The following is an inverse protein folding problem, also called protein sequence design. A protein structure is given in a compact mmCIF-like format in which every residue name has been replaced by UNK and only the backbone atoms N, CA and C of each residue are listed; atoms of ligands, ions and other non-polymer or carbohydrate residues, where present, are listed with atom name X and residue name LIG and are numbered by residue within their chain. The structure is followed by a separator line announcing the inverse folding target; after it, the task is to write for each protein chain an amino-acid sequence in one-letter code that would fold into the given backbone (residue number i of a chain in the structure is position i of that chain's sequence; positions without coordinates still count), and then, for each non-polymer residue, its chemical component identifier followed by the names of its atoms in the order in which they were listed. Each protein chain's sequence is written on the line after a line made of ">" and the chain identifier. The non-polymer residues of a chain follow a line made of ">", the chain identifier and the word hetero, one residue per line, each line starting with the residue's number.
data_IF_641282349313
#
_entry.id   IF_641282349313
#
_cell.length_a   1.000
_cell.length_b   1.000
_cell.length_c   1.000
_cell.angle_alpha   90.00
_cell.angle_beta   90.00
_cell.angle_gamma   90.00
#
_symmetry.space_group_name_H-M   'P 1'
#
loop_
_entity.id
_entity.type
_entity.pdbx_description
1 polymer ?
#
# COMPACT_ATOMS: atom_id res chain seq x y z
N UNK A 1 25.84 16.68 -7.17
CA UNK A 1 26.81 16.98 -7.00
C UNK A 1 27.12 16.76 -5.32
N UNK A 2 27.78 15.99 -5.14
CA UNK A 2 27.64 15.74 -3.58
C UNK A 2 29.26 16.55 -2.49
N UNK A 3 28.72 17.24 -1.81
CA UNK A 3 29.82 18.35 -1.36
C UNK A 3 30.63 17.50 0.00
N UNK A 4 31.41 17.01 0.40
CA UNK A 4 31.74 16.14 1.72
C UNK A 4 32.20 17.41 2.29
N UNK A 5 31.72 17.34 3.92
CA UNK A 5 32.26 18.22 4.81
C UNK A 5 32.66 17.82 5.86
N UNK A 6 33.55 17.36 5.99
CA UNK A 6 33.90 16.99 7.43
C UNK A 6 34.48 17.90 8.68
N UNK A 7 33.21 17.18 9.47
CA UNK A 7 33.46 17.66 11.01
C UNK A 7 34.44 16.75 11.74
N UNK A 8 35.39 17.73 12.11
CA UNK A 8 36.48 16.96 13.51
C UNK A 8 35.86 17.22 14.93
N UNK A 9 35.39 15.85 15.07
CA UNK A 9 34.95 15.89 16.84
C UNK A 9 36.05 14.70 17.20
N UNK A 10 36.41 14.72 18.68
CA UNK A 10 37.40 14.08 19.06
C UNK A 10 36.97 12.53 19.71
N UNK A 11 36.01 12.04 19.19
CA UNK A 11 35.14 10.96 19.11
C UNK A 11 34.82 9.95 17.85
N UNK A 12 35.40 9.67 16.79
CA UNK A 12 35.10 9.21 15.52
C UNK A 12 34.89 9.74 14.69
N UNK A 13 35.00 9.58 13.50
CA UNK A 13 34.78 10.08 12.13
C UNK A 13 33.07 9.85 11.67
N UNK A 14 32.25 10.80 11.76
CA UNK A 14 31.08 10.55 11.11
C UNK A 14 30.95 10.79 9.60
N UNK A 15 30.91 9.98 8.39
CA UNK A 15 30.57 10.50 7.31
C UNK A 15 29.29 10.37 6.89
N UNK A 16 28.75 11.31 6.87
CA UNK A 16 27.32 11.66 6.72
C UNK A 16 27.05 12.65 5.38
N UNK A 17 26.54 11.29 4.53
CA UNK A 17 26.12 11.40 3.51
C UNK A 17 25.05 12.26 3.16
N UNK A 18 24.78 13.89 3.56
CA UNK A 18 23.75 14.77 2.84
C UNK A 18 23.44 14.64 1.48
N UNK A 19 22.45 13.69 1.14
CA UNK A 19 21.99 14.62 -0.56
C UNK A 19 21.32 16.07 0.02
N UNK A 20 22.29 16.81 -0.38
CA UNK A 20 22.04 18.38 -1.16
C UNK A 20 21.07 18.06 -2.28
N UNK A 21 19.63 18.72 -1.73
CA UNK A 21 18.64 18.90 -2.51
C UNK A 21 19.05 20.12 -3.60
N UNK A 22 19.15 20.13 -4.86
CA UNK A 22 19.12 20.65 -5.93
C UNK A 22 18.57 22.12 -5.56
N UNK A 23 19.34 23.25 -5.64
CA UNK A 23 18.64 24.43 -5.52
C UNK A 23 17.73 24.54 -6.68
N UNK A 24 16.13 24.16 -6.17
CA UNK A 24 15.22 24.71 -7.19
C UNK A 24 15.24 26.39 -7.25
N UNK A 25 15.30 26.32 -9.00
CA UNK A 25 14.63 27.88 -9.29
C UNK A 25 13.55 28.04 -8.95
N UNK A 26 13.12 29.00 -8.53
CA UNK A 26 11.84 29.75 -7.85
C UNK A 26 11.42 30.54 -9.50
N UNK A 27 10.43 30.16 -9.54
CA UNK A 27 9.77 30.84 -10.82
C UNK A 27 9.28 32.48 -10.03
N UNK A 28 9.57 33.66 -11.23
CA UNK A 28 8.86 34.80 -11.27
C UNK A 28 7.92 35.18 -10.95
N UNK A 29 7.37 35.48 -9.25
CA UNK A 29 6.54 35.99 -8.58
C UNK A 29 5.60 36.61 -8.93
N UNK A 30 4.49 36.45 -10.40
CA UNK A 30 3.72 36.93 -11.05
C UNK A 30 2.35 36.69 -10.16
N UNK A 31 2.04 36.03 -9.22
CA UNK A 31 1.08 35.44 -8.37
C UNK A 31 0.52 36.23 -7.87
N UNK A 32 -0.96 36.59 -7.91
CA UNK A 32 -1.98 37.48 -7.42
C UNK A 32 -2.04 37.09 -5.78
N UNK A 33 -2.40 38.18 -5.45
CA UNK A 33 -2.72 37.78 -3.56
C UNK A 33 -3.73 36.85 -3.14
N UNK A 34 -3.57 35.66 -2.71
CA UNK A 34 -5.07 34.89 -2.28
C UNK A 34 -5.44 35.30 -0.79
N UNK A 35 -6.84 34.85 -0.76
CA UNK A 35 -7.45 35.49 0.97
C UNK A 35 -6.87 34.89 1.83
N UNK A 36 -5.10 34.39 1.49
CA UNK A 36 -4.68 33.25 2.76
C UNK A 36 -3.10 34.35 3.25
N UNK A 37 -3.21 35.47 2.42
CA UNK A 37 -2.31 36.31 2.74
C UNK A 37 -2.29 37.22 3.98
N UNK A 38 -0.58 37.18 4.24
CA UNK A 38 -0.78 37.67 5.66
C UNK A 38 -1.11 36.36 6.91
N UNK A 39 -1.81 35.36 6.86
CA UNK A 39 -2.00 33.89 7.32
C UNK A 39 -0.97 33.03 7.36
N UNK A 40 -0.94 32.65 8.65
CA UNK A 40 0.02 31.73 8.77
C UNK A 40 -0.31 30.06 8.04
N UNK A 41 0.76 29.68 7.89
CA UNK A 41 0.52 28.31 6.70
C UNK A 41 0.06 27.24 7.66
N UNK A 42 -1.05 26.84 7.08
CA UNK A 42 -1.80 25.33 7.59
C UNK A 42 -1.10 24.34 7.54
N UNK A 43 -0.08 24.06 6.69
CA UNK A 43 0.26 23.05 6.35
C UNK A 43 2.09 23.57 6.48
N UNK A 44 3.17 22.06 7.29
CA UNK A 44 4.68 22.26 7.17
C UNK A 44 5.03 22.38 5.95
N UNK A 45 6.19 23.23 6.20
CA UNK A 45 7.22 22.50 4.58
C UNK A 45 7.77 21.03 4.80
N UNK A 46 7.35 20.06 3.58
CA UNK A 46 8.19 18.81 3.46
C UNK A 46 6.98 18.40 3.56
N UNK A 47 5.70 18.81 3.70
CA UNK A 47 4.45 17.98 3.75
C UNK A 47 4.24 17.41 2.30
N UNK A 48 3.64 16.15 2.17
CA UNK A 48 3.14 15.43 1.21
C UNK A 48 2.03 15.75 1.11
N UNK A 49 1.37 16.29 -0.40
CA UNK A 49 0.19 16.98 -0.45
C UNK A 49 -0.55 16.43 -1.81
N UNK A 50 -1.83 15.76 -1.54
CA UNK A 50 -2.54 15.79 -3.12
C UNK A 50 -3.49 17.21 -3.03
N UNK A 51 -3.16 17.76 -4.21
CA UNK A 51 -4.03 18.95 -4.97
C UNK A 51 -5.27 18.17 -5.47
N UNK A 52 -6.70 19.30 -5.80
CA UNK A 52 -7.97 18.95 -5.65
C UNK A 52 -7.83 18.46 -7.42
N UNK A 53 -6.73 18.53 -8.03
CA UNK A 53 -6.18 17.92 -9.40
C UNK A 53 -5.77 16.18 -9.22
N UNK A 54 -6.32 15.91 -8.25
CA UNK A 54 -5.14 14.56 -7.72
C UNK A 54 -3.70 14.27 -7.82
N UNK A 55 -2.69 15.14 -8.12
CA UNK A 55 -0.86 15.47 -7.78
C UNK A 55 -0.72 15.43 -7.03
N UNK A 56 0.49 14.20 -6.69
CA UNK A 56 0.87 14.31 -5.24
C UNK A 56 2.43 15.82 -5.18
N UNK A 57 1.91 16.18 -4.66
CA UNK A 57 2.89 17.60 -4.23
C UNK A 57 3.90 17.39 -3.00
N UNK A 58 5.01 17.82 -3.07
CA UNK A 58 5.73 18.44 -1.84
C UNK A 58 5.61 19.76 -1.86
N UNK A 59 5.29 20.43 -0.46
CA UNK A 59 5.55 21.58 0.18
C UNK A 59 6.93 22.10 -0.35
N UNK A 60 7.08 22.94 -0.28
CA UNK A 60 9.20 23.90 -0.48
C UNK A 60 8.74 24.83 0.94
N UNK A 61 7.69 25.72 0.50
CA UNK A 61 7.69 26.72 1.66
C UNK A 61 6.27 27.34 1.44
N UNK A 62 5.61 28.58 2.41
CA UNK A 62 4.43 29.26 2.49
C UNK A 62 5.28 30.34 2.27
N UNK A 63 4.93 31.54 1.37
CA UNK A 63 5.03 32.80 1.30
C UNK A 63 3.62 33.90 1.88
N UNK A 64 3.89 34.20 2.87
CA UNK A 64 3.03 34.86 3.59
C UNK A 64 2.80 35.61 3.35
N UNK A 65 2.86 36.81 2.64
CA UNK A 65 2.44 38.21 2.30
C UNK A 65 1.68 37.40 1.18
N UNK A 66 1.75 36.78 -0.24
CA UNK A 66 0.54 36.83 -0.87
C UNK A 66 -0.47 35.41 -0.25
N UNK A 67 -0.19 34.31 0.72
CA UNK A 67 -1.43 33.27 1.31
C UNK A 67 -0.88 32.14 0.24
N UNK A 68 -0.15 31.78 -0.20
CA UNK A 68 0.69 30.55 -1.23
C UNK A 68 1.70 29.83 -0.94
N UNK A 69 1.40 28.60 -1.30
CA UNK A 69 2.72 27.74 -1.17
C UNK A 69 3.04 27.21 -2.55
N UNK A 70 4.76 27.20 -2.59
CA UNK A 70 5.41 26.84 -3.12
C UNK A 70 5.75 25.38 -3.21
N UNK A 71 5.00 24.51 -4.68
CA UNK A 71 5.17 22.92 -4.72
C UNK A 71 6.13 22.76 -5.87
N UNK A 72 6.13 21.28 -5.83
CA UNK A 72 6.69 20.38 -6.73
C UNK A 72 5.67 19.55 -7.04
N UNK A 73 5.33 18.63 -7.92
CA UNK A 73 4.86 17.48 -8.60
C UNK A 73 5.94 16.41 -8.01
N UNK A 74 5.35 15.33 -7.55
CA UNK A 74 6.41 13.49 -7.17
C UNK A 74 5.70 13.08 -8.51
N UNK A 75 5.98 12.49 -9.74
CA UNK A 75 5.66 11.86 -10.46
C UNK A 75 6.20 10.40 -10.15
N UNK A 76 7.80 10.50 -10.20
CA UNK A 76 8.41 9.24 -9.80
C UNK A 76 9.65 9.74 -9.01
N UNK A 77 11.03 8.43 -8.34
CA UNK A 77 11.66 8.68 -7.55
C UNK A 77 12.65 9.54 -8.41
N UNK A 78 13.00 10.78 -8.11
CA UNK A 78 14.10 11.87 -8.40
C UNK A 78 13.64 12.87 -10.00
N UNK A 79 11.90 12.66 -10.10
CA UNK A 79 11.23 13.49 -11.13
C UNK A 79 10.46 14.73 -10.38
N UNK A 80 11.21 15.87 -10.84
CA UNK A 80 10.44 16.56 -10.49
C UNK A 80 9.84 17.45 -11.22
N UNK A 81 9.09 18.37 -11.22
CA UNK A 81 8.32 19.37 -11.80
C UNK A 81 9.31 20.77 -11.66
N UNK A 82 8.91 21.76 -12.50
CA UNK A 82 9.36 22.73 -12.08
C UNK A 82 8.68 23.36 -10.50
N UNK A 83 8.94 24.06 -9.68
CA UNK A 83 8.13 24.43 -8.65
C UNK A 83 7.41 25.32 -9.35
N UNK A 84 5.57 25.48 -8.55
CA UNK A 84 4.71 26.40 -8.96
C UNK A 84 3.86 26.51 -7.63
N UNK A 85 2.93 27.58 -7.89
CA UNK A 85 2.34 28.39 -6.63
C UNK A 85 1.12 27.87 -7.07
N UNK A 86 0.83 27.74 -5.38
CA UNK A 86 -0.75 26.75 -5.14
C UNK A 86 -1.72 27.52 -4.01
N UNK A 87 -3.09 27.74 -3.70
CA UNK A 87 -3.74 27.97 -2.44
C UNK A 87 -3.73 27.05 -1.48
N UNK A 88 -3.67 27.40 -0.47
CA UNK A 88 -4.28 26.26 0.52
C UNK A 88 -5.02 25.19 0.07
N UNK A 89 -6.70 25.88 -0.15
CA UNK A 89 -7.41 25.27 -0.50
C UNK A 89 -8.02 24.20 -1.77
N UNK A 90 -6.74 24.44 -2.15
CA UNK A 90 -6.31 23.17 -3.45
C UNK A 90 -5.41 22.03 -3.00
N UNK A 91 -4.79 22.26 -1.54
CA UNK A 91 -3.89 21.29 -1.27
C UNK A 91 -5.23 20.30 0.71
N UNK A 92 -4.96 19.01 -0.17
CA UNK A 92 -5.69 17.82 1.10
C UNK A 92 -4.34 17.37 1.34
N UNK A 93 -4.75 17.08 2.82
CA UNK A 93 -3.58 15.43 3.24
C UNK A 93 -4.02 14.19 2.67
N UNK A 94 -3.01 13.64 2.00
CA UNK A 94 -2.69 12.07 1.97
C UNK A 94 -3.52 11.52 2.97
N UNK A 95 -4.60 11.41 3.04
CA UNK A 95 -4.73 10.20 4.34
C UNK A 95 -3.94 9.04 3.65
N UNK A 96 -3.01 8.52 4.55
CA UNK A 96 -2.57 7.42 5.03
C UNK A 96 -3.66 6.22 5.10
N UNK A 97 -3.64 5.69 3.36
CA UNK A 97 -4.31 4.03 3.94
C UNK A 97 -4.02 3.38 4.87
N UNK A 98 -4.96 3.20 5.81
CA UNK A 98 -4.27 2.70 6.57
C UNK A 98 -3.92 1.17 6.22
N UNK A 99 -2.41 0.51 6.64
CA UNK A 99 -1.45 -0.36 6.03
C UNK A 99 -2.72 -1.13 5.87
N UNK A 100 -3.13 -2.03 4.73
CA UNK A 100 -4.38 -2.89 4.96
C UNK A 100 -3.72 -4.33 5.60
N UNK A 101 -4.36 -4.74 7.04
CA UNK A 101 -3.90 -6.01 7.40
C UNK A 101 -3.48 -6.90 6.94
N UNK A 102 -2.78 -7.49 6.68
CA UNK A 102 -1.84 -8.54 5.90
C UNK A 102 -2.57 -9.97 7.29
N UNK A 103 -3.18 -10.82 7.12
CA UNK A 103 -3.67 -11.79 7.74
C UNK A 103 -2.17 -12.36 7.92
N UNK A 104 -2.37 -13.43 9.50
CA UNK A 104 -1.03 -14.01 9.88
C UNK A 104 -1.34 -15.32 9.49
N UNK A 105 -0.31 -16.54 9.41
CA UNK A 105 -0.64 -17.62 9.25
C UNK A 105 -1.48 -18.38 10.47
N UNK A 106 -1.21 -17.66 11.54
CA UNK A 106 -2.28 -18.50 12.76
C UNK A 106 -3.88 -18.05 12.23
N UNK A 107 -3.96 -16.48 11.92
CA UNK A 107 -4.88 -15.61 11.62
C UNK A 107 -5.73 -16.92 10.44
N UNK A 108 -5.06 -17.35 9.44
CA UNK A 108 -5.67 -18.01 8.67
C UNK A 108 -5.93 -19.36 8.58
N UNK A 109 -5.09 -20.20 9.97
CA UNK A 109 -4.98 -21.51 10.56
C UNK A 109 -6.61 -21.20 11.41
N UNK A 110 -6.71 -20.48 11.99
CA UNK A 110 -8.13 -20.22 13.09
C UNK A 110 -9.52 -20.46 12.31
N UNK A 111 -9.36 -19.83 11.06
CA UNK A 111 -10.49 -19.75 9.83
C UNK A 111 -10.56 -21.22 9.42
N UNK A 112 -9.51 -21.84 8.65
CA UNK A 112 -9.45 -23.46 8.19
C UNK A 112 -10.04 -24.38 9.34
N UNK A 113 -9.48 -24.57 11.01
CA UNK A 113 -10.00 -25.37 11.85
C UNK A 113 -11.81 -24.93 11.81
N UNK A 114 -12.22 -23.14 11.75
CA UNK A 114 -13.53 -22.63 12.21
C UNK A 114 -14.34 -23.45 11.08
N UNK A 115 -13.65 -23.21 9.54
CA UNK A 115 -14.59 -23.95 8.29
C UNK A 115 -14.61 -25.42 8.13
N UNK A 116 -13.33 -26.19 8.68
CA UNK A 116 -13.26 -27.59 8.73
C UNK A 116 -14.10 -28.38 9.65
N UNK A 117 -13.74 -27.68 10.67
CA UNK A 117 -14.85 -28.31 12.08
C UNK A 117 -13.26 -29.51 12.71
N UNK A 118 -14.02 -30.67 12.71
CA UNK A 118 -13.58 -31.87 13.33
C UNK A 118 -12.42 -32.73 12.21
N UNK A 119 -13.02 -32.26 10.86
CA UNK A 119 -12.81 -33.11 9.68
C UNK A 119 -10.93 -33.02 9.73
N UNK A 120 -10.15 -34.13 9.36
CA UNK A 120 -8.86 -34.17 8.75
C UNK A 120 -8.42 -33.62 7.47
N UNK A 121 -7.70 -32.72 7.48
CA UNK A 121 -6.92 -32.05 5.85
C UNK A 121 -5.72 -32.18 6.12
N UNK A 122 -5.33 -32.51 4.75
CA UNK A 122 -3.88 -32.38 4.14
C UNK A 122 -3.64 -31.16 3.88
N UNK A 123 -2.61 -30.62 3.94
CA UNK A 123 -1.92 -29.35 3.21
C UNK A 123 -1.21 -29.71 2.31
N UNK A 124 -1.87 -29.16 1.15
CA UNK A 124 -1.57 -29.42 -0.37
C UNK A 124 -0.21 -28.47 -0.64
N UNK A 125 -0.23 -27.17 -0.15
CA UNK A 125 0.73 -25.86 -0.68
C UNK A 125 0.68 -24.50 0.16
N UNK A 126 1.62 -24.65 0.37
CA UNK A 126 1.79 -23.36 1.32
C UNK A 126 3.01 -22.25 0.98
N UNK A 127 2.54 -20.87 0.64
CA UNK A 127 3.69 -19.80 -0.10
C UNK A 127 3.60 -18.33 0.61
N UNK A 128 4.67 -18.02 0.59
CA UNK A 128 4.59 -16.71 1.13
C UNK A 128 6.04 -15.78 0.74
N UNK A 129 5.70 -14.51 0.39
CA UNK A 129 6.48 -13.45 0.03
C UNK A 129 7.18 -12.76 1.27
N UNK A 130 8.12 -11.44 0.76
CA UNK A 130 8.23 -10.15 1.67
C UNK A 130 7.24 -9.83 2.50
N UNK A 131 5.61 -9.84 2.13
CA UNK A 131 4.72 -9.38 3.11
C UNK A 131 3.89 -10.28 4.11
N UNK A 132 4.45 -12.14 4.15
CA UNK A 132 4.05 -13.21 4.43
C UNK A 132 3.20 -13.69 3.58
N UNK A 133 2.34 -14.86 4.19
CA UNK A 133 1.86 -15.73 3.59
C UNK A 133 0.52 -15.00 2.72
N UNK A 134 0.84 -15.45 1.27
CA UNK A 134 -0.10 -15.08 0.37
C UNK A 134 -1.29 -16.17 -0.01
N UNK A 135 -0.84 -17.58 -0.24
CA UNK A 135 -1.48 -18.52 -0.49
C UNK A 135 -1.38 -19.55 0.37
N UNK A 136 -2.24 -20.65 0.42
CA UNK A 136 -2.40 -21.88 1.70
C UNK A 136 -3.63 -22.57 0.84
N UNK A 137 -3.37 -23.76 0.55
CA UNK A 137 -3.93 -24.87 0.22
C UNK A 137 -4.08 -25.78 0.95
N UNK A 138 -5.41 -26.31 1.24
CA UNK A 138 -5.65 -27.51 2.06
C UNK A 138 -7.01 -28.30 1.75
N UNK A 139 -6.55 -29.77 1.53
CA UNK A 139 -7.51 -30.32 0.81
C UNK A 139 -8.28 -31.51 2.77
N UNK A 140 -9.57 -32.55 1.95
CA UNK A 140 -10.14 -32.94 2.62
C UNK A 140 -10.65 -34.11 1.73
N UNK A 141 -10.20 -35.11 1.98
CA UNK A 141 -10.57 -36.35 0.87
C UNK A 141 -11.73 -36.82 1.67
N UNK A 142 -12.94 -37.15 0.46
CA UNK A 142 -14.30 -37.84 0.76
C UNK A 142 -14.72 -38.80 -0.05
N UNK A 143 -15.59 -39.43 0.58
CA UNK A 143 -16.19 -40.64 -0.44
C UNK A 143 -16.47 -40.91 -2.28
N UNK A 144 -16.91 -39.53 -2.22
CA UNK A 144 -17.22 -38.90 -3.48
C UNK A 144 -16.81 -38.07 -4.14
N UNK A 145 -15.32 -37.66 -3.51
CA UNK A 145 -14.40 -36.98 -3.94
C UNK A 145 -13.41 -36.13 -3.43
N UNK A 146 -13.20 -34.75 -2.87
CA UNK A 146 -12.54 -33.83 -2.49
C UNK A 146 -12.88 -32.67 -2.75
N UNK A 147 -12.58 -31.66 -1.49
CA UNK A 147 -12.91 -30.54 -0.88
C UNK A 147 -11.43 -30.17 -0.90
N UNK A 148 -11.39 -28.81 -1.66
CA UNK A 148 -10.11 -27.65 -1.14
C UNK A 148 -10.31 -26.69 -0.77
N UNK A 149 -9.96 -26.13 0.24
CA UNK A 149 -9.77 -24.30 1.06
C UNK A 149 -8.66 -23.97 0.43
N UNK A 150 -8.66 -22.41 0.31
CA UNK A 150 -7.89 -22.20 -0.77
C UNK A 150 -7.59 -20.53 -0.22
N UNK A 151 -6.85 -20.45 0.80
CA UNK A 151 -6.62 -19.08 1.55
C UNK A 151 -5.65 -18.06 -0.15
N UNK A 152 -5.93 -16.95 -0.45
CA UNK A 152 -5.46 -16.37 -1.08
C UNK A 152 -5.59 -15.11 -0.58
N UNK A 153 -4.33 -14.03 -0.58
CA UNK A 153 -4.21 -12.79 -0.31
C UNK A 153 -4.56 -11.91 -1.72
N UNK A 154 -5.12 -10.56 -1.16
CA UNK A 154 -5.33 -9.76 -2.79
C UNK A 154 -3.66 -9.17 -3.00
N UNK A 155 -4.12 -9.35 -4.31
CA UNK A 155 -2.25 -9.26 -4.96
C UNK A 155 -1.98 -9.36 -6.54
N UNK A 156 -0.98 -9.58 -6.61
CA UNK A 156 -0.77 -9.87 -8.61
C UNK A 156 -0.15 -10.47 -8.55
N UNK A 157 -0.78 -11.90 -8.84
CA UNK A 157 0.61 -13.22 -8.33
C UNK A 157 1.01 -13.22 -10.11
N UNK A 158 2.54 -13.88 -10.50
CA UNK A 158 2.48 -14.56 -11.53
C UNK A 158 2.12 -15.82 -11.87
N UNK A 159 2.13 -16.61 -11.10
CA UNK A 159 2.09 -18.07 -10.44
C UNK A 159 0.44 -18.26 -11.38
N UNK A 160 0.60 -18.61 -12.35
CA UNK A 160 -0.35 -19.07 -13.22
C UNK A 160 -1.62 -20.17 -12.95
N UNK A 161 -1.41 -20.75 -11.41
CA UNK A 161 -2.01 -21.63 -11.04
C UNK A 161 -2.63 -21.53 -9.56
N UNK A 162 -2.84 -20.02 -9.35
CA UNK A 162 -3.64 -19.39 -8.39
C UNK A 162 -4.86 -19.39 -8.89
N UNK A 163 -5.97 -20.53 -8.62
CA UNK A 163 -7.56 -20.27 -8.75
C UNK A 163 -7.52 -18.70 -8.91
N UNK A 164 -7.63 -17.64 -10.10
CA UNK A 164 -8.11 -16.53 -10.35
C UNK A 164 -7.03 -15.40 -10.86
N UNK A 165 -5.76 -15.52 -10.60
CA UNK A 165 -4.97 -14.55 -11.01
C UNK A 165 -4.68 -13.66 -10.52
N UNK A 166 -5.21 -12.05 -10.30
CA UNK A 166 -4.92 -11.31 -9.58
C UNK A 166 -6.27 -10.81 -8.69
N UNK A 167 -6.26 -11.65 -7.91
CA UNK A 167 -7.42 -11.76 -6.84
C UNK A 167 -7.48 -10.13 -6.18
N UNK A 168 -8.84 -9.60 -6.53
CA UNK A 168 -9.15 -8.57 -6.03
C UNK A 168 -9.43 -7.88 -4.07
N UNK A 169 -9.30 -9.35 -3.88
CA UNK A 169 -9.58 -9.41 -2.22
C UNK A 169 -9.01 -10.27 -1.38
N UNK A 170 -8.54 -10.53 -0.68
CA UNK A 170 -7.79 -11.74 0.25
C UNK A 170 -9.34 -12.32 0.69
N UNK A 171 -9.41 -13.99 0.66
CA UNK A 171 -9.90 -14.51 0.92
C UNK A 171 -9.99 -16.10 0.94
N UNK A 172 -10.92 -17.20 1.64
CA UNK A 172 -10.56 -18.58 1.51
C UNK A 172 -11.98 -18.91 0.78
N UNK A 173 -11.71 -19.39 -0.38
CA UNK A 173 -12.27 -20.14 -1.76
C UNK A 173 -12.31 -21.29 -1.35
N UNK A 174 -13.65 -22.12 -1.37
CA UNK A 174 -14.22 -23.60 -1.58
C UNK A 174 -14.18 -24.16 -2.95
N UNK A 175 -13.54 -25.24 -3.27
CA UNK A 175 -13.46 -25.86 -4.69
C UNK A 175 -13.95 -27.33 -4.22
N UNK A 176 -15.09 -27.87 -4.81
CA UNK A 176 -15.39 -29.49 -5.02
C UNK A 176 -14.90 -29.74 -6.18
N UNK A 177 -14.38 -31.25 -5.82
CA UNK A 177 -13.55 -31.98 -6.88
C UNK A 177 -14.45 -33.41 -6.99
N UNK A 178 -14.67 -33.89 -7.90
CA UNK A 178 -15.45 -35.07 -8.01
C UNK A 178 -14.55 -36.39 -7.73
N UNK A 179 -15.20 -37.71 -7.80
CA UNK A 179 -13.56 -39.09 -8.11
C UNK A 179 -12.88 -38.60 -8.62
N UNK A 180 -12.71 -37.84 -9.67
CA UNK A 180 -11.63 -38.34 -10.76
C UNK A 180 -10.43 -37.25 -10.40
N UNK A 181 -11.25 -36.31 -9.62
CA UNK A 181 -10.76 -35.03 -9.49
C UNK A 181 -10.44 -33.43 -10.39
N UNK A 182 -11.50 -33.36 -10.57
CA UNK A 182 -12.25 -32.59 -11.70
C UNK A 182 -13.17 -31.71 -10.48
N UNK A 183 -12.87 -30.11 -11.09
CA UNK A 183 -13.40 -29.74 -10.37
C UNK A 183 -15.14 -29.34 -10.64
N UNK A 184 -15.82 -29.68 -9.94
CA UNK A 184 -17.47 -29.29 -9.80
C UNK A 184 -18.21 -28.24 -9.72
N UNK A 185 -17.76 -27.85 -8.46
CA UNK A 185 -18.07 -26.26 -8.05
C UNK A 185 -17.47 -25.28 -7.46
N UNK A 186 -17.17 -24.40 -7.21
CA UNK A 186 -16.86 -23.84 -5.94
C UNK A 186 -17.17 -22.50 -5.97
N UNK A 187 -16.41 -21.06 -4.64
CA UNK A 187 -17.38 -20.44 -4.20
C UNK A 187 -15.95 -19.43 -3.16
N UNK A 188 -15.99 -18.34 -3.03
CA UNK A 188 -15.85 -17.95 -1.57
C UNK A 188 -16.28 -18.53 -0.15
N UNK A 189 -15.87 -18.90 0.95
CA UNK A 189 -16.50 -18.86 1.92
C UNK A 189 -16.56 -17.35 2.98
N UNK A 190 -15.52 -16.99 2.98
CA UNK A 190 -14.94 -15.89 3.59
C UNK A 190 -14.02 -14.90 2.98
N UNK A 191 -14.34 -13.49 3.00
CA UNK A 191 -13.85 -12.30 2.41
C UNK A 191 -13.27 -11.72 3.72
N UNK A 192 -11.54 -11.08 2.85
CA UNK A 192 -11.27 -10.03 4.44
C UNK A 192 -11.96 -8.74 3.76
N UNK A 193 -12.58 -7.72 3.97
CA UNK A 193 -13.01 -6.77 3.97
C UNK A 193 -12.87 -5.68 4.94
N UNK A 194 -12.89 -4.57 4.39
CA UNK A 194 -12.50 -3.59 6.08
C UNK A 194 -11.65 -3.88 7.04
N UNK A 195 -10.66 -4.93 6.86
CA UNK A 195 -9.91 -5.20 7.72
C UNK A 195 -10.18 -6.21 8.49
N UNK A 196 -11.46 -6.90 8.30
CA UNK A 196 -12.05 -8.00 8.91
C UNK A 196 -12.79 -8.98 8.15
N UNK A 197 -12.61 -10.34 8.60
CA UNK A 197 -13.30 -11.57 7.92
C UNK A 197 -14.76 -11.44 7.90
N UNK A 198 -15.29 -12.03 6.64
CA UNK A 198 -16.91 -11.70 6.88
C UNK A 198 -17.23 -12.76 5.85
N UNK A 199 -17.92 -13.81 6.73
CA UNK A 199 -18.89 -14.80 5.73
C UNK A 199 -19.55 -14.66 4.91
N UNK A 200 -19.48 -15.70 3.40
CA UNK A 200 -20.10 -15.25 2.11
C UNK A 200 -21.68 -15.72 1.97
N UNK A 201 -22.38 -14.91 1.62
CA UNK A 201 -23.43 -15.53 1.66
C UNK A 201 -23.67 -16.75 0.16
#
# INVERSE_FOLDING_TARGET
>A
MFSRIVINSSYGIIIRNYKIMPRYEMPDDISEKSEYANKEPEYENKSIMLTDEGKKVIILNYQKEKGLYAVINVYEPGVHSPAYRISPDKLRKIEEEKSEHIPTSEEVLALFEKLVGEAKYEEVRKLEDEKGLYLWDIKIVQEDGSVEYSYIRKGNYKEKRIAGGSPLETAIHITYFDNEGIPISGHSVVKFIDGKWKDTP
#
